data_IF_369428476825
#
_entry.id   IF_369428476825
#
_cell.length_a   1.000
_cell.length_b   1.000
_cell.length_c   1.000
_cell.angle_alpha   90.00
_cell.angle_beta   90.00
_cell.angle_gamma   90.00
#
_symmetry.space_group_name_H-M   'P 1'
#
loop_
_entity.id
_entity.type
_entity.pdbx_description
1 polymer ?
#
# COMPACT_ATOMS: atom_id res chain seq x y z
N UNK A 1 6.20 -7.72 5.60
CA UNK A 1 6.69 -6.83 5.55
C UNK A 1 4.83 -5.92 6.50
N UNK A 2 5.20 -5.26 7.26
CA UNK A 2 3.84 -5.24 8.08
C UNK A 2 2.76 -4.05 6.77
N UNK A 3 3.34 -3.12 6.67
CA UNK A 3 2.79 -2.04 5.32
C UNK A 3 2.11 -3.13 4.26
N UNK A 4 2.96 -4.11 3.31
CA UNK A 4 2.44 -5.01 2.64
C UNK A 4 1.19 -5.75 2.68
N UNK A 5 1.10 -5.99 3.86
CA UNK A 5 0.32 -7.05 4.83
C UNK A 5 -1.19 -6.29 4.75
N UNK A 6 -1.39 -4.79 5.55
CA UNK A 6 -1.93 -3.54 5.68
C UNK A 6 -2.22 -3.61 4.07
N UNK A 7 -1.43 -2.68 3.58
CA UNK A 7 -2.29 -3.14 1.71
C UNK A 7 -2.85 -3.68 1.28
N UNK A 8 -2.94 -5.02 1.33
CA UNK A 8 -3.42 -6.44 1.07
C UNK A 8 -4.48 -6.49 1.69
N UNK A 9 -5.11 -6.59 2.43
CA UNK A 9 -5.73 -6.39 3.45
C UNK A 9 -7.12 -5.75 3.28
N UNK A 10 -6.80 -3.72 3.21
CA UNK A 10 -7.11 -2.74 2.55
C UNK A 10 -7.45 -3.26 1.17
N UNK A 11 -7.17 -3.61 0.55
CA UNK A 11 -7.54 -4.01 -1.06
C UNK A 11 -8.95 -4.92 -1.12
N UNK A 12 -8.62 -5.90 -0.18
CA UNK A 12 -9.85 -6.79 0.29
C UNK A 12 -10.90 -6.66 0.73
N UNK A 13 -10.95 -5.42 1.51
CA UNK A 13 -12.12 -4.80 2.08
C UNK A 13 -12.80 -4.10 0.97
N UNK A 14 -11.47 -3.01 0.19
CA UNK A 14 -12.36 -2.23 -0.53
C UNK A 14 -13.35 -3.83 -1.74
N UNK A 15 -12.70 -4.15 -2.17
CA UNK A 15 -13.52 -5.27 -3.02
C UNK A 15 -14.46 -5.95 -2.31
N UNK A 16 -14.75 -6.17 -1.00
CA UNK A 16 -15.82 -6.93 0.13
C UNK A 16 -17.22 -5.58 -0.09
N UNK A 17 -16.21 -4.32 0.67
CA UNK A 17 -17.41 -2.94 0.10
C UNK A 17 -18.12 -2.73 -0.95
N UNK A 18 -17.41 -2.71 -2.14
CA UNK A 18 -17.89 -3.11 -3.65
C UNK A 18 -18.74 -4.28 -3.89
N UNK A 19 -18.83 -5.36 -3.65
CA UNK A 19 -19.66 -6.57 -3.54
C UNK A 19 -20.90 -6.49 -2.57
N UNK A 20 -20.80 -5.41 -1.43
CA UNK A 20 -21.75 -4.93 -0.77
C UNK A 20 -22.35 -3.10 -1.40
N UNK A 21 -22.26 -3.18 -2.64
CA UNK A 21 -22.50 -1.85 -3.01
C UNK A 21 -22.17 -0.77 -2.78
N UNK A 22 -20.97 -0.33 -1.68
CA UNK A 22 -20.36 0.45 -1.05
C UNK A 22 -19.32 0.97 -1.88
N UNK A 23 -18.59 1.68 -3.08
CA UNK A 23 -17.59 2.13 -3.55
C UNK A 23 -17.03 3.14 -2.66
N UNK A 24 -15.60 2.95 -2.16
CA UNK A 24 -14.50 3.60 -1.62
C UNK A 24 -13.75 4.05 -2.78
N UNK A 25 -13.67 5.53 -3.10
CA UNK A 25 -13.11 6.25 -4.13
C UNK A 25 -11.38 5.85 -3.83
N UNK A 26 -10.89 6.24 -2.22
CA UNK A 26 -9.77 6.15 -2.17
C UNK A 26 -9.34 5.34 -0.59
N UNK A 27 -8.32 3.85 0.15
CA UNK A 27 -8.60 3.73 0.98
C UNK A 27 -7.74 5.05 1.94
N UNK A 28 -7.56 5.25 2.71
CA UNK A 28 -6.78 5.88 3.80
C UNK A 28 -6.01 4.97 4.26
N UNK A 29 -4.50 4.28 4.48
CA UNK A 29 -3.84 3.66 5.06
C UNK A 29 -3.29 4.62 6.27
N UNK A 30 -2.57 4.33 7.59
CA UNK A 30 -2.30 4.99 8.45
C UNK A 30 -1.00 3.76 8.38
N UNK A 31 0.29 4.63 8.95
CA UNK A 31 1.48 3.73 8.61
C UNK A 31 2.26 4.67 9.66
N UNK A 32 2.73 4.42 10.87
CA UNK A 32 3.35 4.75 11.64
C UNK A 32 5.23 5.17 11.46
N UNK A 33 5.51 3.59 10.31
CA UNK A 33 7.33 3.71 9.74
C UNK A 33 7.02 4.85 8.73
N UNK A 34 7.72 5.60 9.04
CA UNK A 34 8.24 6.88 8.42
C UNK A 34 9.03 6.23 6.79
N UNK A 35 9.98 4.96 7.17
CA UNK A 35 10.33 4.32 6.16
C UNK A 35 9.77 3.85 5.40
N UNK A 36 9.05 3.41 5.75
CA UNK A 36 7.59 2.71 4.89
C UNK A 36 7.06 3.27 3.84
N UNK A 37 6.34 4.80 4.23
CA UNK A 37 5.64 5.63 3.62
C UNK A 37 6.75 6.30 2.64
N UNK A 38 8.41 6.65 3.23
CA UNK A 38 9.05 7.10 2.11
C UNK A 38 9.59 5.82 0.99
N UNK A 39 9.63 4.78 0.92
CA UNK A 39 9.65 3.91 -0.43
C UNK A 39 8.74 3.61 -0.92
N UNK A 40 7.53 3.69 -0.61
CA UNK A 40 6.52 3.50 -1.10
C UNK A 40 6.23 4.76 -2.26
N UNK A 41 6.93 5.66 -2.10
CA UNK A 41 6.28 7.07 -2.32
C UNK A 41 7.76 7.18 -3.68
N UNK A 42 8.50 7.22 -3.38
CA UNK A 42 10.42 7.74 -3.77
C UNK A 42 10.64 6.00 -4.62
N UNK A 43 10.94 6.39 -6.21
CA UNK A 43 11.60 5.18 -7.32
C UNK A 43 13.21 5.34 -6.98
N UNK A 44 13.58 5.91 -6.09
CA UNK A 44 15.06 5.77 -5.73
C UNK A 44 15.24 5.30 -4.88
N UNK A 45 15.12 3.96 -4.72
CA UNK A 45 16.34 3.00 -3.70
C UNK A 45 16.97 1.80 -4.34
N UNK A 46 17.80 1.49 -3.90
CA UNK A 46 18.56 0.07 -4.03
C UNK A 46 18.54 -0.36 -2.96
N UNK A 47 17.85 -1.61 -2.81
CA UNK A 47 17.34 -2.03 -1.75
C UNK A 47 17.97 -3.49 -2.09
N UNK A 48 19.18 -3.74 -0.86
CA UNK A 48 19.96 -4.87 -1.02
C UNK A 48 19.04 -6.42 -0.53
N UNK A 49 17.96 -6.55 -0.63
CA UNK A 49 17.39 -7.98 -0.43
C UNK A 49 15.94 -7.91 -1.32
N UNK A 50 15.65 -9.28 -1.40
CA UNK A 50 14.67 -9.47 -2.85
C UNK A 50 13.11 -9.56 -1.98
N UNK A 51 13.26 -10.10 -1.15
CA UNK A 51 11.89 -10.00 -0.63
C UNK A 51 11.50 -8.11 0.25
N UNK A 52 12.04 -7.38 0.55
CA UNK A 52 11.74 -6.56 1.05
C UNK A 52 11.59 -5.44 -0.70
N UNK A 53 12.48 -5.70 -1.49
CA UNK A 53 11.97 -5.15 -2.64
C UNK A 53 10.27 -5.76 -3.45
N UNK A 54 10.16 -6.70 -3.41
CA UNK A 54 9.11 -7.40 -3.47
C UNK A 54 7.83 -6.70 -2.89
N UNK A 55 7.84 -6.39 -1.96
CA UNK A 55 6.80 -6.02 -0.81
C UNK A 55 6.80 -4.47 -1.15
N UNK A 56 7.49 -3.76 -1.54
CA UNK A 56 7.77 -2.71 -1.77
C UNK A 56 7.34 -2.02 -3.23
N UNK A 57 7.40 -3.06 -3.84
CA UNK A 57 6.94 -2.39 -5.69
C UNK A 57 5.60 -2.87 -5.38
N UNK A 58 5.02 -4.03 -4.85
CA UNK A 58 3.76 -4.32 -4.67
C UNK A 58 3.01 -3.47 -4.09
N UNK A 59 3.31 -2.35 -2.72
CA UNK A 59 2.49 -1.30 -1.82
C UNK A 59 3.09 -0.06 -3.10
N UNK A 60 4.15 0.38 -3.85
CA UNK A 60 3.71 1.48 -4.58
C UNK A 60 3.11 1.04 -5.71
N UNK A 61 3.05 -0.30 -6.43
CA UNK A 61 1.82 0.24 -7.45
C UNK A 61 0.41 0.24 -7.36
N UNK A 62 0.23 -0.32 -5.97
CA UNK A 62 -1.24 -0.35 -5.51
C UNK A 62 -1.36 1.74 -5.17
N UNK A 63 -0.26 2.20 -4.43
CA UNK A 63 -0.65 3.73 -4.65
C UNK A 63 -0.49 4.47 -5.67
N UNK A 64 0.40 4.17 -5.99
CA UNK A 64 -0.07 4.79 -8.68
C UNK A 64 -1.29 4.49 -8.52
N UNK A 65 -1.73 3.58 -8.17
CA UNK A 65 -2.94 3.22 -8.87
C UNK A 65 -4.38 4.21 -8.14
N UNK A 66 -3.73 4.42 -7.32
CA UNK A 66 -4.35 5.90 -6.69
C UNK A 66 -5.90 5.20 -5.49
N UNK A 67 -5.77 3.62 -5.40
CA UNK A 67 -6.77 3.12 -4.67
C UNK A 67 -6.42 2.94 -3.15
N UNK A 68 -5.16 3.19 -2.95
CA UNK A 68 -4.80 3.77 -1.60
C UNK A 68 -3.95 4.68 -1.06
N UNK A 69 -4.00 5.31 0.13
CA UNK A 69 -3.17 6.45 0.26
C UNK A 69 -2.43 6.27 1.69
N UNK A 70 -0.99 6.07 1.64
CA UNK A 70 -0.22 5.64 3.05
C UNK A 70 -0.20 7.17 3.59
N UNK A 71 -0.68 6.97 4.68
CA UNK A 71 -0.61 8.10 5.58
C UNK A 71 0.34 8.04 6.96
N UNK A 72 0.80 8.91 7.53
CA UNK A 72 1.07 9.21 9.25
C UNK A 72 -0.14 8.88 9.87
#
# INVERSE_FOLDING_TARGET
MAVAEGVKEALWLRGLLGELGVKQERVKLMCDSQSAIHLARNHVHHAWTKHIDIGYHFVRDVVEEGHISLTK
#
